data_IF_048661123998
#
_entry.id   IF_048661123998
#
_cell.length_a   1.000
_cell.length_b   1.000
_cell.length_c   1.000
_cell.angle_alpha   90.00
_cell.angle_beta   90.00
_cell.angle_gamma   90.00
#
_symmetry.space_group_name_H-M   'P 1'
#
loop_
_entity.id
_entity.type
_entity.pdbx_description
1 polymer ?
#
# COMPACT_ATOMS: atom_id res chain seq x y z
N UNK A 1 49.21 25.11 -24.87
CA UNK A 1 49.90 23.49 -25.37
C UNK A 1 50.19 22.22 -24.24
N UNK A 2 49.90 21.13 -24.77
CA UNK A 2 50.39 19.84 -23.37
C UNK A 2 49.22 19.97 -22.12
N UNK A 3 48.52 19.51 -22.04
CA UNK A 3 48.06 17.55 -21.31
C UNK A 3 48.44 17.15 -20.29
N UNK A 4 47.60 17.18 -19.81
CA UNK A 4 48.26 15.78 -18.67
C UNK A 4 46.81 15.87 -18.23
N UNK A 5 45.75 14.75 -18.68
CA UNK A 5 45.46 13.82 -18.30
C UNK A 5 45.42 12.83 -17.14
N UNK A 6 44.58 13.38 -15.95
CA UNK A 6 44.26 12.23 -15.05
C UNK A 6 43.28 11.46 -15.02
N UNK A 7 43.65 9.75 -15.37
CA UNK A 7 42.23 9.18 -15.27
C UNK A 7 42.31 9.24 -13.66
N UNK A 8 40.86 9.38 -13.39
CA UNK A 8 40.23 9.09 -12.00
C UNK A 8 39.74 7.53 -12.54
N UNK A 9 40.14 6.66 -12.09
CA UNK A 9 39.56 4.69 -12.13
C UNK A 9 38.54 5.16 -11.26
N UNK A 10 37.10 4.73 -12.09
CA UNK A 10 36.15 4.44 -11.03
C UNK A 10 36.00 3.53 -10.36
N UNK A 11 36.48 3.17 -9.48
CA UNK A 11 35.99 1.92 -8.96
C UNK A 11 34.76 2.69 -8.08
N UNK A 12 33.59 2.39 -8.76
CA UNK A 12 32.08 2.54 -8.46
C UNK A 12 32.13 1.18 -7.33
N UNK A 13 32.67 1.41 -6.14
CA UNK A 13 31.91 0.44 -5.09
C UNK A 13 30.55 -0.47 -5.49
N UNK A 14 30.25 -1.22 -6.06
CA UNK A 14 29.07 -1.84 -5.82
C UNK A 14 28.22 -1.76 -4.85
N UNK A 15 27.69 -0.72 -4.86
CA UNK A 15 26.59 -0.59 -3.97
C UNK A 15 25.67 -1.76 -3.76
N UNK A 16 26.03 -2.54 -2.35
CA UNK A 16 25.17 -3.62 -2.01
C UNK A 16 24.01 -2.47 -1.53
N UNK A 17 22.86 -2.79 -2.26
CA UNK A 17 21.98 -1.69 -2.45
C UNK A 17 20.85 -3.00 -1.00
N UNK A 18 21.74 -2.48 0.16
CA UNK A 18 20.80 -2.48 1.47
C UNK A 18 19.49 -2.38 1.10
N UNK A 19 18.11 -3.01 0.85
CA UNK A 19 16.93 -2.95 1.07
C UNK A 19 16.35 -2.43 2.20
N UNK A 20 17.24 -0.97 2.47
CA UNK A 20 16.66 -0.35 4.03
C UNK A 20 15.54 -0.27 3.56
N UNK A 21 13.88 -0.78 3.75
CA UNK A 21 12.88 -0.18 3.55
C UNK A 21 12.84 1.72 4.27
N UNK A 22 12.75 2.23 3.46
CA UNK A 22 12.54 3.56 3.80
C UNK A 22 11.10 3.74 3.96
N UNK A 23 11.24 4.25 5.47
CA UNK A 23 9.82 4.72 6.08
C UNK A 23 9.44 5.93 6.05
N UNK A 24 9.62 6.56 4.53
CA UNK A 24 10.09 8.37 4.59
C UNK A 24 8.88 9.19 5.50
N UNK A 25 9.08 10.15 6.98
CA UNK A 25 8.17 10.70 7.69
C UNK A 25 8.60 12.25 7.31
N UNK A 26 7.30 12.41 6.71
CA UNK A 26 7.27 14.33 6.51
C UNK A 26 6.18 14.85 7.97
N UNK A 27 6.79 16.19 8.16
CA UNK A 27 6.16 17.43 9.09
C UNK A 27 5.69 18.32 8.43
N UNK A 28 4.11 17.28 7.30
CA UNK A 28 2.88 18.66 7.64
C UNK A 28 1.86 18.80 8.43
N UNK A 29 1.69 19.64 9.06
CA UNK A 29 0.97 20.05 10.27
C UNK A 29 -1.09 19.76 9.26
N UNK A 30 -1.36 19.05 9.56
CA UNK A 30 -2.83 19.02 9.21
C UNK A 30 -3.84 20.03 9.93
N UNK A 31 -4.73 20.02 9.61
CA UNK A 31 -5.82 20.39 9.37
C UNK A 31 -6.75 20.53 10.70
N UNK A 32 -7.15 18.93 10.66
CA UNK A 32 -7.66 18.53 11.97
C UNK A 32 -6.92 16.94 12.48
N UNK A 33 -6.16 16.54 11.59
CA UNK A 33 -5.23 15.46 12.42
C UNK A 33 -4.01 15.25 11.81
N UNK A 34 -2.98 15.21 12.18
CA UNK A 34 -1.54 14.79 11.79
C UNK A 34 -1.03 13.36 11.01
N UNK A 35 -1.75 12.47 10.83
CA UNK A 35 -1.84 11.10 10.56
C UNK A 35 -3.39 10.51 10.57
N UNK A 36 -3.33 10.04 9.15
CA UNK A 36 -4.12 8.89 9.10
C UNK A 36 -3.71 8.13 8.95
N UNK A 37 -4.79 6.54 9.41
CA UNK A 37 -4.48 5.39 9.34
C UNK A 37 -5.47 4.37 8.79
N UNK A 38 -5.66 3.92 7.85
CA UNK A 38 -6.69 2.95 7.38
C UNK A 38 -6.14 1.37 7.77
N UNK A 39 -6.63 0.88 8.29
CA UNK A 39 -6.89 -1.05 8.26
C UNK A 39 -7.65 -1.73 7.62
N UNK A 40 -7.43 -2.89 6.65
CA UNK A 40 -8.56 -3.53 5.80
C UNK A 40 -8.21 -4.62 6.48
N UNK A 41 -9.50 -5.16 6.89
CA UNK A 41 -9.73 -6.78 7.51
C UNK A 41 -10.27 -6.98 5.90
N UNK A 42 -9.41 -7.81 5.20
CA UNK A 42 -9.76 -9.11 3.81
C UNK A 42 -11.35 -9.53 4.05
N UNK A 43 -11.81 -10.27 3.43
CA UNK A 43 -12.90 -10.75 3.21
C UNK A 43 -13.52 -11.12 4.99
N UNK A 44 -13.34 -10.30 5.55
CA UNK A 44 -14.35 -10.16 6.74
C UNK A 44 -15.37 -9.27 6.36
N UNK A 45 -16.82 -9.85 6.86
CA UNK A 45 -18.14 -9.16 7.31
C UNK A 45 -18.47 -8.07 8.42
N UNK A 46 -19.20 -6.99 8.72
CA UNK A 46 -19.43 -6.63 9.70
C UNK A 46 -19.75 -7.47 10.93
N UNK A 47 -20.35 -8.30 10.68
CA UNK A 47 -20.72 -9.22 12.27
C UNK A 47 -19.27 -10.12 12.84
N UNK A 48 -18.47 -10.40 11.77
CA UNK A 48 -17.25 -11.18 12.27
C UNK A 48 -16.46 -10.03 12.99
N UNK A 49 -15.96 -8.61 11.95
CA UNK A 49 -15.28 -7.88 12.56
C UNK A 49 -15.72 -7.29 13.90
N UNK A 50 -17.02 -6.82 13.81
CA UNK A 50 -17.90 -6.42 15.28
C UNK A 50 -17.23 -7.86 16.28
N UNK A 51 -17.51 -8.50 16.01
CA UNK A 51 -17.37 -9.83 16.68
C UNK A 51 -15.67 -9.82 17.67
N UNK A 52 -15.01 -9.21 17.05
CA UNK A 52 -13.45 -9.35 17.15
C UNK A 52 -12.93 -8.09 18.48
N UNK A 53 -12.48 -8.93 19.36
CA UNK A 53 -12.12 -8.26 20.11
C UNK A 53 -11.83 -6.95 20.19
N UNK A 54 -10.39 -6.80 19.57
CA UNK A 54 -9.10 -5.99 18.94
C UNK A 54 -9.96 -4.87 18.62
N UNK A 55 -11.14 -5.49 17.78
CA UNK A 55 -11.97 -4.15 16.83
C UNK A 55 -12.99 -3.36 18.11
N UNK A 56 -13.42 -4.29 18.60
CA UNK A 56 -14.36 -3.80 19.71
C UNK A 56 -13.86 -2.48 20.40
N UNK A 57 -12.77 -2.62 21.14
CA UNK A 57 -11.55 -1.78 21.64
C UNK A 57 -11.71 -0.57 20.49
N UNK A 58 -11.23 -0.53 19.41
CA UNK A 58 -11.40 0.74 18.97
C UNK A 58 -12.51 1.05 18.26
N UNK A 59 -13.56 0.06 18.14
CA UNK A 59 -15.32 0.82 17.96
C UNK A 59 -15.81 1.49 19.12
N UNK A 60 -15.58 1.06 20.40
CA UNK A 60 -15.53 2.05 21.78
C UNK A 60 -14.88 3.27 22.20
N UNK A 61 -13.65 3.86 21.15
CA UNK A 61 -12.97 5.06 20.85
C UNK A 61 -13.90 6.00 19.47
N UNK A 62 -14.41 5.46 19.00
CA UNK A 62 -14.97 6.69 17.87
C UNK A 62 -16.29 5.96 17.58
N UNK A 63 -16.15 6.27 16.14
CA UNK A 63 -17.69 6.26 15.79
C UNK A 63 -18.07 5.07 14.87
N UNK A 64 -18.57 4.26 14.78
CA UNK A 64 -19.14 2.94 14.29
C UNK A 64 -19.86 3.25 13.12
N UNK A 65 -19.80 3.32 11.85
CA UNK A 65 -20.42 3.45 10.53
C UNK A 65 -20.93 2.17 10.30
N UNK A 66 -22.45 2.37 11.14
CA UNK A 66 -23.80 1.02 10.93
C UNK A 66 -24.30 1.25 9.53
N UNK A 67 -23.60 1.89 8.38
CA UNK A 67 -24.85 2.02 6.95
C UNK A 67 -23.18 2.64 6.09
N UNK A 68 -22.02 1.83 6.34
CA UNK A 68 -20.97 2.08 4.95
C UNK A 68 -21.10 0.83 4.02
N UNK A 69 -21.06 0.55 2.91
CA UNK A 69 -21.06 -0.42 1.99
C UNK A 69 -20.06 -0.02 1.29
N UNK A 70 -19.15 -1.53 0.71
CA UNK A 70 -18.78 -1.98 -0.63
C UNK A 70 -19.21 -1.02 -1.55
N UNK A 71 -18.54 -0.69 -2.91
CA UNK A 71 -19.01 -0.23 -3.69
C UNK A 71 -19.56 -0.92 -4.99
N UNK A 72 -18.86 -2.43 -4.84
CA UNK A 72 -19.70 -3.35 -5.55
C UNK A 72 -18.88 -4.70 -5.45
N UNK A 73 -19.00 -5.56 -5.62
CA UNK A 73 -18.14 -7.69 -5.42
C UNK A 73 -17.91 -7.41 -6.72
N UNK A 74 -16.36 -7.97 -7.00
CA UNK A 74 -15.66 -8.30 -6.21
C UNK A 74 -14.73 -7.81 -4.78
N UNK A 75 -13.65 -7.61 -4.57
CA UNK A 75 -13.20 -7.08 -3.53
C UNK A 75 -12.05 -5.88 -4.42
N UNK A 76 -11.39 -6.58 -5.16
CA UNK A 76 -10.59 -5.54 -5.89
C UNK A 76 -11.24 -3.91 -6.04
N UNK A 77 -12.01 -4.33 -7.02
CA UNK A 77 -13.16 -2.68 -7.59
C UNK A 77 -13.00 -1.42 -6.13
N UNK A 78 -13.28 -2.30 -5.09
CA UNK A 78 -13.36 -1.14 -3.29
C UNK A 78 -11.77 -0.83 -3.34
N UNK A 79 -10.99 -1.98 -3.30
CA UNK A 79 -9.39 -0.72 -3.59
C UNK A 79 -9.41 0.06 -4.41
N UNK A 80 -9.96 -0.13 -5.42
CA UNK A 80 -9.09 0.68 -6.50
C UNK A 80 -10.19 2.15 -6.08
N UNK A 81 -11.73 1.73 -5.78
CA UNK A 81 -12.67 2.96 -5.30
C UNK A 81 -11.89 3.81 -3.99
N UNK A 82 -11.83 3.03 -3.03
CA UNK A 82 -11.01 3.66 -1.77
C UNK A 82 -9.89 4.67 -2.34
N UNK A 83 -9.22 4.52 -3.23
CA UNK A 83 -7.77 5.69 -3.42
C UNK A 83 -8.46 6.40 -4.34
N UNK A 84 -8.92 6.11 -5.11
CA UNK A 84 -8.98 6.64 -6.94
C UNK A 84 -10.52 7.76 -6.46
N UNK A 85 -11.42 7.15 -6.04
CA UNK A 85 -12.92 7.47 -5.69
C UNK A 85 -13.67 6.86 -6.74
N UNK A 86 -13.55 5.78 -7.47
CA UNK A 86 -14.27 5.17 -8.54
C UNK A 86 -13.81 3.63 -8.99
N UNK A 87 -14.69 3.38 -9.04
CA UNK A 87 -14.33 1.57 -9.86
C UNK A 87 -14.10 1.22 -10.67
N UNK A 88 -14.15 2.05 -11.62
CA UNK A 88 -14.24 2.24 -13.18
C UNK A 88 -14.86 1.21 -14.07
N UNK A 89 -16.35 0.73 -13.53
CA UNK A 89 -16.81 -0.50 -13.91
C UNK A 89 -16.09 -1.83 -13.67
N UNK A 90 -15.15 -1.96 -12.76
CA UNK A 90 -14.49 -3.43 -12.83
C UNK A 90 -15.32 -3.93 -12.21
N UNK A 91 -15.97 -4.98 -12.37
CA UNK A 91 -16.73 -6.24 -12.00
C UNK A 91 -16.05 -7.47 -11.97
N UNK A 92 -15.07 -7.67 -12.19
CA UNK A 92 -13.64 -9.25 -12.25
C UNK A 92 -12.75 -9.09 -11.13
N UNK A 93 -12.14 -9.76 -11.41
CA UNK A 93 -10.93 -9.66 -10.10
C UNK A 93 -9.96 -10.67 -11.48
N UNK A 94 -9.85 -9.93 -12.34
CA UNK A 94 -8.42 -10.19 -12.78
C UNK A 94 -7.25 -9.11 -12.59
N UNK A 95 -6.12 -8.93 -13.17
CA UNK A 95 -4.98 -7.85 -13.03
C UNK A 95 -5.39 -6.96 -13.82
N UNK A 96 -6.12 -6.60 -13.31
CA UNK A 96 -6.26 -4.92 -13.98
C UNK A 96 -5.31 -4.00 -13.47
N UNK A 97 -5.23 -3.03 -14.66
CA UNK A 97 -3.96 -2.21 -14.64
C UNK A 97 -4.86 -0.46 -14.42
N UNK A 98 -4.93 0.12 -13.84
CA UNK A 98 -5.28 1.41 -13.85
C UNK A 98 -4.05 2.35 -14.51
N UNK A 99 -4.42 2.86 -15.71
CA UNK A 99 -3.82 3.65 -16.21
C UNK A 99 -3.00 4.70 -15.48
N UNK A 100 -1.50 5.18 -15.52
CA UNK A 100 -0.69 5.99 -14.94
C UNK A 100 -1.26 7.45 -14.79
N UNK A 101 -1.95 7.44 -15.43
CA UNK A 101 -2.37 9.21 -15.41
C UNK A 101 -3.58 9.36 -14.88
N UNK A 102 -4.44 8.23 -14.14
CA UNK A 102 -5.21 8.65 -13.18
C UNK A 102 -4.60 9.29 -11.90
N UNK A 103 -4.93 10.48 -11.49
CA UNK A 103 -4.96 10.68 -10.16
C UNK A 103 -5.66 10.12 -9.12
N UNK A 104 -5.01 9.85 -8.17
CA UNK A 104 -5.16 9.18 -6.98
C UNK A 104 -5.24 9.67 -5.50
N UNK A 105 -5.33 9.89 -4.57
CA UNK A 105 -5.19 10.35 -3.38
C UNK A 105 -3.75 10.11 -3.08
N UNK A 106 -2.50 9.04 -3.70
CA UNK A 106 -1.46 9.69 -3.59
C UNK A 106 -0.68 10.53 -4.05
N UNK A 107 -1.75 10.86 -5.23
CA UNK A 107 -0.89 12.01 -5.95
C UNK A 107 -0.78 13.25 -5.04
N UNK A 108 -2.30 13.40 -4.44
CA UNK A 108 -2.11 14.52 -3.34
C UNK A 108 -1.33 14.40 -2.61
N UNK A 109 -1.04 13.51 -1.65
CA UNK A 109 -0.20 13.71 -0.77
C UNK A 109 1.15 14.07 -1.34
N UNK A 110 1.64 13.47 -2.07
CA UNK A 110 2.63 13.62 -3.09
C UNK A 110 3.11 15.39 -3.54
N UNK A 111 2.26 15.84 -4.10
CA UNK A 111 2.30 16.72 -4.53
C UNK A 111 2.00 17.91 -2.93
N UNK A 112 1.63 17.47 -2.26
CA UNK A 112 2.27 18.03 -0.95
C UNK A 112 3.51 17.66 0.28
N UNK A 113 4.42 16.75 -0.26
CA UNK A 113 5.24 16.09 0.20
C UNK A 113 4.89 15.66 1.78
N UNK A 114 3.41 15.01 1.96
CA UNK A 114 3.05 14.09 2.63
C UNK A 114 3.60 12.77 2.52
N UNK A 115 4.25 12.06 3.63
CA UNK A 115 4.88 11.11 3.57
C UNK A 115 3.56 9.75 3.57
N UNK A 116 3.70 8.67 2.38
CA UNK A 116 2.27 7.54 2.79
C UNK A 116 3.23 6.18 2.58
N UNK A 117 2.79 5.17 3.16
CA UNK A 117 3.08 4.03 2.89
C UNK A 117 2.01 3.06 3.19
N UNK A 118 1.88 1.69 2.15
CA UNK A 118 0.94 0.48 2.64
C UNK A 118 1.83 -0.83 3.05
N UNK A 119 1.12 -1.32 3.50
CA UNK A 119 1.64 -2.58 4.16
C UNK A 119 0.72 -3.55 4.37
N UNK A 120 1.04 -4.51 3.49
CA UNK A 120 0.37 -5.78 3.12
C UNK A 120 0.90 -7.21 3.99
N UNK A 121 -0.04 -7.60 4.33
CA UNK A 121 0.32 -9.21 5.32
C UNK A 121 1.15 -10.09 4.63
N UNK A 122 2.12 -10.49 5.34
CA UNK A 122 3.60 -11.18 4.29
C UNK A 122 3.94 -10.70 2.78
N UNK A 123 3.90 -9.24 3.10
CA UNK A 123 4.75 -8.73 1.71
C UNK A 123 6.14 -9.01 2.63
N UNK A 124 7.32 -9.70 0.74
CA UNK A 124 8.56 -9.99 1.44
C UNK A 124 9.22 -8.37 1.41
N UNK A 125 9.37 -7.48 1.00
CA UNK A 125 10.04 -6.48 0.77
C UNK A 125 9.39 -5.11 0.30
N UNK A 126 9.62 -3.86 0.34
CA UNK A 126 9.57 -3.16 -0.16
C UNK A 126 9.29 -2.81 -1.28
N UNK A 127 7.94 -2.78 -2.14
CA UNK A 127 8.11 -2.54 -3.68
C UNK A 127 7.87 -3.82 -4.37
N UNK A 128 7.86 -5.10 -3.87
CA UNK A 128 8.07 -6.25 -4.22
C UNK A 128 6.36 -6.22 -5.16
N UNK A 129 6.91 -6.43 -6.80
CA UNK A 129 5.92 -6.57 -7.72
C UNK A 129 5.47 -7.88 -7.83
N UNK A 130 5.45 -9.12 -7.74
CA UNK A 130 5.18 -10.31 -7.83
C UNK A 130 3.45 -11.12 -7.62
N UNK A 131 3.36 -11.50 -7.83
CA UNK A 131 1.78 -11.87 -7.27
C UNK A 131 1.60 -12.71 -6.52
N UNK A 132 3.01 -13.35 -5.83
CA UNK A 132 2.92 -14.21 -4.81
C UNK A 132 4.16 -14.25 -3.70
N UNK A 133 4.37 -14.64 -3.22
CA UNK A 133 5.69 -14.50 -1.93
C UNK A 133 5.78 -15.89 -1.46
N UNK A 134 6.49 -17.19 -1.99
CA UNK A 134 6.46 -18.43 -1.01
C UNK A 134 7.53 -18.60 -0.07
N UNK A 135 7.06 -19.40 0.93
CA UNK A 135 8.12 -19.96 2.08
C UNK A 135 8.93 -20.68 1.43
N UNK A 136 10.03 -20.69 1.45
CA UNK A 136 11.35 -21.68 1.22
C UNK A 136 10.99 -22.88 1.26
N UNK A 137 10.79 -23.39 2.71
CA UNK A 137 10.63 -24.33 3.23
C UNK A 137 9.47 -25.52 3.18
N UNK A 138 7.69 -24.65 3.34
CA UNK A 138 6.87 -25.38 2.90
C UNK A 138 6.56 -25.14 1.59
N UNK A 139 6.93 -24.45 0.78
CA UNK A 139 6.65 -23.69 -0.47
C UNK A 139 5.19 -23.05 -0.42
N UNK A 140 4.56 -22.72 0.60
CA UNK A 140 2.91 -22.47 1.11
C UNK A 140 2.98 -20.73 0.39
N UNK A 141 2.51 -20.24 -0.20
CA UNK A 141 2.22 -18.63 0.10
C UNK A 141 2.61 -18.22 1.22
N UNK A 142 2.96 -17.11 1.34
CA UNK A 142 3.31 -16.08 2.19
C UNK A 142 2.40 -15.17 1.77
N UNK A 143 3.00 -14.33 0.65
CA UNK A 143 2.03 -13.21 0.01
C UNK A 143 1.38 -13.83 -1.10
N UNK A 144 0.34 -12.96 -1.39
CA UNK A 144 -0.04 -13.16 -2.57
C UNK A 144 -1.32 -11.82 -3.07
N UNK A 145 -0.39 -10.99 -3.89
CA UNK A 145 -0.86 -9.86 -4.24
C UNK A 145 -2.79 -9.85 -4.55
N UNK A 146 -3.72 -11.33 -4.59
CA UNK A 146 -4.67 -11.46 -4.77
C UNK A 146 -5.00 -12.26 -3.39
N UNK A 147 -5.87 -11.74 -2.76
CA UNK A 147 -6.56 -12.91 -1.18
C UNK A 147 -7.71 -13.21 -1.76
N UNK A 148 -7.46 -14.31 -1.87
CA UNK A 148 -8.88 -15.52 -2.33
C UNK A 148 -9.36 -16.26 -0.88
#
# INVERSE_FOLDING_TARGET
>A
MLTKFLLLSHLVPLAVASDYTLSPVSYVQGKAFNRFVTIWLENTDYSKAAGDPNIEFFAKKGITLNNYFAVTHPSEPNYVAAVSGDYYGINNDDDNIIPANVSTVVDLLEEKGISWGEYQEYMPYTGFTGKSYKEEKTRKNRYVKKHK
#
